data_IF_164893815973
#
_entry.id   IF_164893815973
#
_cell.length_a   1.000
_cell.length_b   1.000
_cell.length_c   1.000
_cell.angle_alpha   90.00
_cell.angle_beta   90.00
_cell.angle_gamma   90.00
#
_symmetry.space_group_name_H-M   'P 1'
#
loop_
_entity.id
_entity.type
_entity.pdbx_description
1 polymer ?
#
# COMPACT_ATOMS: atom_id res chain seq x y z
N UNK A 1 -0.08 44.48 34.52
CA UNK A 1 0.82 43.21 35.88
C UNK A 1 -0.27 41.58 35.48
N UNK A 2 -0.02 41.03 35.01
CA UNK A 2 -0.84 39.53 34.88
C UNK A 2 -0.41 38.71 33.78
N UNK A 3 0.70 38.35 33.47
CA UNK A 3 1.25 37.46 32.36
C UNK A 3 1.85 36.71 32.58
N UNK A 4 2.22 35.41 33.53
CA UNK A 4 3.36 34.22 33.32
C UNK A 4 2.97 33.44 34.29
N UNK A 5 1.68 32.68 33.94
CA UNK A 5 1.79 30.99 34.48
C UNK A 5 1.00 29.98 33.77
N UNK A 6 0.95 30.23 31.85
CA UNK A 6 1.05 29.06 31.31
C UNK A 6 1.68 28.12 30.41
N UNK A 7 2.80 28.55 30.86
CA UNK A 7 4.05 27.83 30.80
C UNK A 7 4.31 26.60 31.38
N UNK A 8 4.37 27.11 32.94
CA UNK A 8 4.92 26.14 33.77
C UNK A 8 4.27 25.08 33.96
N UNK A 9 2.90 24.70 34.09
CA UNK A 9 2.10 23.68 34.05
C UNK A 9 2.58 22.28 32.67
N UNK A 10 3.02 23.06 31.44
CA UNK A 10 3.24 22.29 30.58
C UNK A 10 4.91 22.13 30.05
N UNK A 11 5.79 22.32 31.29
CA UNK A 11 7.13 21.73 31.57
C UNK A 11 7.01 20.55 32.84
N UNK A 12 6.13 20.96 34.00
CA UNK A 12 5.88 20.30 34.67
C UNK A 12 5.62 18.47 34.45
N UNK A 13 4.46 18.44 32.81
CA UNK A 13 3.94 17.09 32.40
C UNK A 13 5.35 16.57 32.01
N UNK A 14 6.52 17.45 30.83
CA UNK A 14 7.77 17.16 30.65
C UNK A 14 8.31 16.12 31.23
N UNK A 15 8.59 17.07 32.74
CA UNK A 15 9.67 16.51 33.23
C UNK A 15 9.21 15.59 34.57
N UNK A 16 7.85 15.25 34.87
CA UNK A 16 7.40 14.18 35.39
C UNK A 16 7.07 12.79 34.64
N UNK A 17 7.59 13.24 33.27
CA UNK A 17 7.41 11.63 32.57
C UNK A 17 9.20 11.00 32.45
N UNK A 18 9.82 11.87 32.67
CA UNK A 18 11.47 11.27 32.83
C UNK A 18 11.57 10.44 34.16
N UNK A 19 11.17 10.69 35.10
CA UNK A 19 11.07 9.82 36.57
C UNK A 19 10.79 8.35 36.70
N UNK A 20 10.30 7.78 35.71
CA UNK A 20 9.67 6.32 35.73
C UNK A 20 10.70 5.43 34.76
N UNK A 21 12.09 6.53 34.34
CA UNK A 21 13.39 5.18 33.39
C UNK A 21 13.85 4.96 35.10
N UNK A 22 13.73 4.21 35.51
CA UNK A 22 14.45 3.06 36.31
C UNK A 22 14.07 1.41 36.60
N UNK A 23 14.70 0.54 36.29
CA UNK A 23 14.69 -0.98 35.98
C UNK A 23 13.43 -1.37 34.50
N UNK A 24 14.30 -1.54 33.61
CA UNK A 24 14.32 -2.81 32.64
C UNK A 24 15.41 -3.61 32.75
N UNK A 25 15.18 -4.75 33.07
CA UNK A 25 16.59 -5.92 32.78
C UNK A 25 17.07 -5.53 31.65
N UNK A 26 18.34 -5.24 31.37
CA UNK A 26 19.06 -5.73 30.06
C UNK A 26 18.53 -6.67 29.38
N UNK A 27 17.74 -6.57 28.38
CA UNK A 27 17.63 -8.25 27.42
C UNK A 27 19.11 -7.94 26.86
N UNK A 28 19.62 -9.61 27.07
CA UNK A 28 21.48 -9.67 26.92
C UNK A 28 21.15 -10.00 25.30
N UNK A 29 22.19 -8.72 24.89
CA UNK A 29 22.29 -8.82 23.25
C UNK A 29 22.87 -10.02 23.13
N UNK A 30 22.87 -10.52 22.51
CA UNK A 30 23.97 -12.25 21.71
C UNK A 30 24.85 -11.31 21.26
N UNK A 31 25.87 -11.60 22.07
CA UNK A 31 27.69 -11.35 21.62
C UNK A 31 27.74 -11.87 20.27
N UNK A 32 27.06 -11.60 19.29
CA UNK A 32 27.62 -11.81 17.50
C UNK A 32 28.79 -11.38 17.06
N UNK A 33 29.64 -10.80 17.82
CA UNK A 33 30.27 -9.87 17.53
C UNK A 33 31.67 -10.35 18.16
N UNK A 34 31.97 -11.57 19.13
CA UNK A 34 33.07 -12.34 19.25
C UNK A 34 34.02 -12.72 18.01
N UNK A 35 35.76 -12.53 18.62
CA UNK A 35 36.75 -12.63 17.56
C UNK A 35 36.16 -14.12 17.37
N UNK A 36 35.96 -15.19 17.84
CA UNK A 36 36.14 -16.69 17.60
C UNK A 36 34.50 -17.05 16.41
N UNK A 37 33.61 -16.17 16.53
CA UNK A 37 32.60 -16.59 15.82
C UNK A 37 32.54 -16.25 14.18
N UNK A 38 33.47 -14.73 14.57
CA UNK A 38 34.11 -14.65 12.83
C UNK A 38 35.12 -15.41 12.29
N UNK A 39 35.79 -15.85 13.38
CA UNK A 39 37.10 -17.10 12.60
C UNK A 39 36.60 -18.50 12.56
N UNK A 40 35.38 -18.85 12.88
CA UNK A 40 35.13 -20.51 12.85
C UNK A 40 33.87 -20.31 11.23
N UNK A 41 34.32 -20.97 10.14
CA UNK A 41 33.78 -21.40 9.21
C UNK A 41 32.87 -22.61 8.82
N UNK A 42 31.43 -22.71 8.34
CA UNK A 42 30.39 -23.39 8.55
C UNK A 42 30.01 -23.85 7.14
N UNK A 43 29.42 -24.83 6.55
CA UNK A 43 29.17 -25.19 5.42
C UNK A 43 27.69 -25.19 5.30
N UNK A 44 27.14 -24.52 4.62
CA UNK A 44 25.49 -25.36 4.53
C UNK A 44 24.90 -25.70 3.77
N UNK A 45 24.53 -27.18 3.87
CA UNK A 45 24.39 -28.37 3.03
C UNK A 45 23.34 -28.31 2.24
N UNK A 46 22.18 -27.62 3.22
CA UNK A 46 20.74 -27.70 2.74
C UNK A 46 19.55 -26.79 3.63
N UNK A 47 18.91 -26.28 2.23
CA UNK A 47 18.22 -25.30 2.76
C UNK A 47 16.31 -26.17 2.79
N UNK A 48 15.81 -26.42 4.04
CA UNK A 48 14.81 -27.70 3.70
C UNK A 48 13.92 -26.82 4.18
N UNK A 49 12.50 -26.80 3.61
CA UNK A 49 11.54 -26.19 3.74
C UNK A 49 10.44 -26.89 4.15
N UNK A 50 9.55 -26.46 5.23
CA UNK A 50 8.43 -27.25 5.20
C UNK A 50 7.12 -26.66 5.80
N UNK A 51 5.90 -27.43 5.80
CA UNK A 51 4.89 -26.59 5.88
C UNK A 51 4.08 -25.63 4.72
N UNK A 52 5.09 -25.90 3.72
CA UNK A 52 4.64 -25.23 1.97
C UNK A 52 3.79 -26.50 1.55
N UNK A 53 2.31 -26.32 1.31
CA UNK A 53 1.85 -26.93 0.32
C UNK A 53 1.80 -27.00 -1.14
N UNK A 54 1.13 -25.08 -1.38
CA UNK A 54 1.07 -24.38 -2.93
C UNK A 54 2.78 -24.32 -3.21
N UNK A 55 3.24 -23.00 -2.37
CA UNK A 55 4.75 -22.33 -3.06
C UNK A 55 5.56 -23.57 -3.00
N UNK A 56 6.23 -23.40 -4.20
CA UNK A 56 7.32 -24.19 -4.39
C UNK A 56 8.49 -24.31 -2.97
N UNK A 57 9.24 -25.40 -3.33
CA UNK A 57 10.48 -24.90 -2.23
C UNK A 57 11.41 -23.88 -3.00
N UNK A 58 11.75 -23.90 -3.84
CA UNK A 58 12.83 -23.11 -4.63
C UNK A 58 12.21 -21.32 -4.24
N UNK A 59 11.11 -21.30 -4.26
CA UNK A 59 10.36 -19.67 -4.19
C UNK A 59 10.57 -19.64 -2.62
N UNK A 60 10.98 -20.41 -1.68
CA UNK A 60 11.30 -20.20 -0.14
C UNK A 60 12.56 -19.77 -0.37
N UNK A 61 13.75 -21.05 -1.10
CA UNK A 61 14.93 -20.74 -0.56
C UNK A 61 15.51 -19.64 -1.18
N UNK A 62 14.83 -18.93 -2.63
CA UNK A 62 15.11 -17.61 -2.88
C UNK A 62 15.42 -16.65 -2.28
N UNK A 63 14.86 -16.47 -1.24
CA UNK A 63 14.07 -15.55 -0.23
C UNK A 63 15.02 -15.75 0.84
N UNK A 64 16.60 -17.15 0.75
CA UNK A 64 16.94 -16.96 2.38
C UNK A 64 18.58 -16.56 1.63
N UNK A 65 19.29 -15.36 2.22
CA UNK A 65 20.51 -15.42 1.75
C UNK A 65 21.40 -16.37 2.18
N UNK A 66 21.01 -17.64 2.99
CA UNK A 66 22.30 -18.61 3.05
C UNK A 66 21.77 -19.72 2.31
N UNK A 67 23.57 -19.82 1.42
CA UNK A 67 23.01 -20.99 0.20
C UNK A 67 23.50 -21.96 0.54
N UNK A 68 23.29 -22.88 -0.54
CA UNK A 68 23.46 -24.44 -0.30
C UNK A 68 24.71 -24.23 -0.98
N UNK A 69 25.77 -24.70 -0.18
CA UNK A 69 26.94 -25.59 -0.40
C UNK A 69 28.13 -24.25 -0.16
N UNK A 70 27.82 -23.07 0.11
CA UNK A 70 28.19 -22.42 0.78
C UNK A 70 29.26 -22.00 2.02
N UNK A 71 30.40 -21.40 2.17
CA UNK A 71 30.54 -21.59 3.91
C UNK A 71 30.49 -20.06 4.32
N UNK A 72 30.27 -19.79 5.67
CA UNK A 72 29.57 -18.42 6.60
C UNK A 72 30.47 -18.59 7.50
N UNK A 73 30.69 -17.42 8.15
CA UNK A 73 31.12 -17.45 9.33
C UNK A 73 30.07 -17.96 10.31
N UNK A 74 30.17 -18.21 11.43
CA UNK A 74 28.69 -18.23 12.88
C UNK A 74 27.97 -16.93 13.02
N UNK A 75 29.01 -15.75 12.90
CA UNK A 75 28.22 -14.40 12.64
C UNK A 75 27.57 -14.09 11.51
N UNK A 76 27.67 -14.53 10.60
CA UNK A 76 26.79 -14.35 9.19
C UNK A 76 25.77 -15.32 9.10
N UNK A 77 25.70 -16.69 9.95
CA UNK A 77 24.86 -17.48 10.14
C UNK A 77 23.37 -16.51 11.21
N UNK A 78 24.02 -16.29 12.39
CA UNK A 78 23.46 -15.26 13.23
C UNK A 78 22.38 -14.06 12.65
N UNK A 79 23.21 -13.65 12.23
CA UNK A 79 22.56 -12.60 11.58
C UNK A 79 21.72 -12.73 10.01
N UNK A 80 21.76 -13.32 9.53
CA UNK A 80 21.24 -14.11 8.14
C UNK A 80 19.44 -14.55 8.97
N UNK A 81 19.85 -15.39 9.85
CA UNK A 81 18.49 -16.14 10.42
C UNK A 81 17.21 -15.15 10.09
N UNK A 82 17.06 -13.94 11.04
CA UNK A 82 15.92 -13.15 11.01
C UNK A 82 15.86 -12.41 9.84
N UNK A 83 16.94 -12.23 8.92
CA UNK A 83 16.89 -11.51 7.66
C UNK A 83 16.15 -12.51 6.74
N UNK A 84 16.53 -13.59 6.98
CA UNK A 84 15.65 -14.72 6.13
C UNK A 84 14.19 -14.76 6.30
N UNK A 85 13.85 -14.86 8.24
CA UNK A 85 12.54 -14.64 8.10
C UNK A 85 11.51 -13.29 7.79
N UNK A 86 12.28 -12.11 7.80
CA UNK A 86 11.72 -11.10 7.32
C UNK A 86 11.92 -11.10 6.34
N UNK A 87 12.53 -11.89 5.26
CA UNK A 87 12.23 -11.67 3.82
C UNK A 87 11.10 -12.60 3.48
N UNK A 88 10.79 -14.01 4.00
CA UNK A 88 9.84 -14.35 3.74
C UNK A 88 8.79 -13.90 3.80
N UNK A 89 8.65 -13.07 5.18
CA UNK A 89 7.19 -12.48 5.90
C UNK A 89 7.04 -11.74 5.02
N UNK A 90 7.70 -11.08 4.35
CA UNK A 90 7.83 -9.83 3.35
C UNK A 90 7.35 -9.99 2.03
N UNK A 91 7.24 -11.61 1.40
CA UNK A 91 6.72 -12.20 0.24
C UNK A 91 5.13 -11.57 0.43
N UNK A 92 4.32 -11.74 1.61
CA UNK A 92 2.91 -11.84 1.59
C UNK A 92 2.52 -12.93 1.36
N UNK A 93 3.29 -14.49 1.41
CA UNK A 93 2.49 -15.40 1.09
C UNK A 93 2.49 -16.55 2.37
N UNK A 94 2.97 -16.13 3.67
CA UNK A 94 3.11 -16.86 4.41
C UNK A 94 2.24 -16.25 5.94
N UNK A 95 1.67 -16.75 6.88
CA UNK A 95 1.31 -15.70 8.29
C UNK A 95 2.31 -15.96 9.35
N UNK A 96 3.06 -16.99 9.34
CA UNK A 96 3.97 -17.04 10.45
C UNK A 96 5.08 -17.94 9.64
N UNK A 97 6.60 -17.77 9.95
CA UNK A 97 7.98 -18.12 9.23
C UNK A 97 8.39 -18.54 10.45
N UNK A 98 9.04 -19.77 10.86
CA UNK A 98 10.12 -19.68 11.84
C UNK A 98 11.48 -20.32 10.84
N UNK A 99 12.53 -19.56 10.95
CA UNK A 99 13.98 -20.27 10.66
C UNK A 99 14.94 -20.59 11.27
N UNK A 100 15.40 -21.74 11.59
CA UNK A 100 16.39 -22.40 12.57
C UNK A 100 17.41 -23.23 11.74
N UNK A 101 18.48 -23.55 12.46
CA UNK A 101 19.38 -24.32 11.92
C UNK A 101 19.03 -26.12 12.58
N UNK A 102 19.80 -26.98 11.76
CA UNK A 102 19.11 -28.78 12.57
C UNK A 102 20.33 -29.34 11.78
N UNK A 103 20.33 -30.60 12.25
CA UNK A 103 21.39 -31.58 11.63
C UNK A 103 23.05 -31.02 11.20
N UNK A 104 23.48 -30.17 12.44
CA UNK A 104 24.52 -29.64 12.92
C UNK A 104 25.43 -31.21 12.91
N UNK A 105 26.44 -30.66 12.03
CA UNK A 105 27.50 -32.45 12.13
C UNK A 105 28.64 -31.56 11.56
N UNK A 106 29.87 -32.01 12.82
CA UNK A 106 30.90 -30.82 12.64
C UNK A 106 30.90 -29.64 11.66
N UNK A 107 31.74 -29.57 10.86
CA UNK A 107 31.59 -28.14 10.16
C UNK A 107 30.75 -28.17 9.15
N UNK A 108 29.77 -28.50 9.42
CA UNK A 108 28.23 -28.34 8.22
C UNK A 108 26.58 -28.30 8.89
N UNK A 109 26.05 -28.00 8.58
CA UNK A 109 24.07 -27.56 9.20
C UNK A 109 23.48 -27.31 7.88
N UNK A 110 22.59 -27.67 8.17
CA UNK A 110 21.32 -27.89 7.58
C UNK A 110 20.34 -26.45 8.35
N UNK A 111 19.76 -25.78 7.13
CA UNK A 111 18.74 -24.44 7.43
C UNK A 111 17.41 -25.28 7.16
N UNK A 112 16.13 -25.08 8.38
CA UNK A 112 15.40 -25.52 8.76
C UNK A 112 14.07 -24.44 8.09
N UNK A 113 13.24 -24.57 7.41
CA UNK A 113 12.46 -23.53 7.43
C UNK A 113 11.36 -23.86 6.97
N UNK A 114 10.28 -23.51 8.23
CA UNK A 114 9.23 -23.73 8.75
C UNK A 114 7.88 -23.09 8.47
N UNK A 115 6.93 -22.76 7.48
CA UNK A 115 6.10 -21.97 7.03
C UNK A 115 4.83 -22.08 7.52
N UNK A 116 3.93 -21.33 7.06
CA UNK A 116 2.21 -21.74 7.58
C UNK A 116 1.75 -20.47 6.39
N UNK A 117 1.85 -21.37 5.29
CA UNK A 117 1.11 -20.33 4.03
C UNK A 117 0.16 -19.87 4.50
N UNK A 118 -0.38 -18.87 3.95
CA UNK A 118 -1.73 -18.05 4.08
C UNK A 118 -3.12 -18.56 3.17
N UNK A 119 -4.18 -18.39 3.52
CA UNK A 119 -5.10 -18.61 2.33
C UNK A 119 -4.70 -17.86 1.01
N UNK A 120 -4.99 -18.61 -0.10
CA UNK A 120 -4.70 -18.09 -1.18
C UNK A 120 -5.53 -17.31 -2.24
N UNK A 121 -7.24 -17.90 -2.14
CA UNK A 121 -7.72 -17.87 -3.11
C UNK A 121 -9.20 -17.65 -2.22
N UNK A 122 -9.11 -15.90 -3.17
CA UNK A 122 -10.61 -15.56 -1.86
C UNK A 122 -11.58 -14.94 -3.25
N UNK A 123 -12.61 -16.09 -3.22
CA UNK A 123 -13.85 -15.52 -3.80
C UNK A 123 -14.61 -14.67 -3.62
N UNK A 124 -14.57 -13.70 -3.73
CA UNK A 124 -15.78 -12.21 -2.92
C UNK A 124 -16.77 -11.89 -3.87
N UNK A 125 -18.04 -12.35 -3.31
CA UNK A 125 -19.57 -12.16 -3.84
C UNK A 125 -19.56 -10.56 -3.60
N UNK A 126 -19.98 -9.72 -4.72
CA UNK A 126 -19.67 -8.44 -5.41
C UNK A 126 -21.10 -7.76 -4.73
N UNK A 127 -22.08 -7.14 -4.01
CA UNK A 127 -23.05 -6.41 -4.04
C UNK A 127 -22.94 -5.58 -3.55
N UNK A 128 -23.06 -4.32 -4.54
CA UNK A 128 -23.48 -2.57 -3.93
C UNK A 128 -24.36 -2.22 -4.63
N UNK A 129 -25.06 -1.34 -3.50
CA UNK A 129 -26.58 -0.50 -3.93
C UNK A 129 -25.99 0.34 -4.24
N UNK A 130 -26.20 1.58 -5.19
CA UNK A 130 -26.02 2.68 -5.52
C UNK A 130 -27.01 3.83 -4.79
N UNK A 131 -28.06 3.22 -3.73
CA UNK A 131 -29.02 3.82 -3.17
C UNK A 131 -28.42 4.33 -1.85
N UNK A 132 -28.74 5.01 -1.21
CA UNK A 132 -28.38 5.85 0.59
C UNK A 132 -27.97 4.12 1.56
N UNK A 133 -28.64 3.13 1.41
CA UNK A 133 -28.71 1.82 2.29
C UNK A 133 -29.36 0.96 1.40
N UNK A 134 -29.22 -0.62 2.06
CA UNK A 134 -29.79 -1.62 1.72
C UNK A 134 -31.25 -1.60 1.48
N UNK A 135 -31.70 -1.18 2.75
CA UNK A 135 -33.28 -1.01 2.39
C UNK A 135 -33.79 0.04 1.81
N UNK A 136 -33.07 1.18 1.36
CA UNK A 136 -34.22 2.33 -0.12
C UNK A 136 -34.38 0.96 -0.99
N UNK A 137 -32.91 0.22 -1.48
CA UNK A 137 -33.14 -0.31 -2.86
C UNK A 137 -33.79 -1.62 -2.38
N UNK A 138 -34.25 -1.84 -1.75
CA UNK A 138 -35.63 -3.20 -1.35
C UNK A 138 -36.75 -2.32 -1.49
N UNK A 139 -36.52 -1.94 -0.26
CA UNK A 139 -37.94 -1.22 0.35
C UNK A 139 -38.52 -0.33 -1.56
N UNK A 140 -38.34 0.55 -1.79
CA UNK A 140 -38.49 1.64 -2.54
C UNK A 140 -38.41 1.18 -3.84
N UNK A 141 -37.72 0.36 -4.32
CA UNK A 141 -36.81 0.15 -5.80
C UNK A 141 -36.70 -1.13 -5.98
N UNK A 142 -37.77 -1.98 -4.96
CA UNK A 142 -37.85 -3.17 -5.63
C UNK A 142 -36.65 -4.58 -5.67
N UNK A 143 -36.08 -4.35 -4.85
CA UNK A 143 -34.60 -4.86 -5.67
C UNK A 143 -33.94 -4.55 -6.87
N UNK A 144 -34.31 -3.66 -7.77
CA UNK A 144 -33.78 -2.95 -9.32
C UNK A 144 -32.58 -3.37 -9.24
N UNK A 145 -32.30 -4.79 -9.82
CA UNK A 145 -30.65 -5.27 -10.41
C UNK A 145 -30.23 -3.63 -11.29
N UNK A 146 -30.92 -2.46 -11.94
CA UNK A 146 -30.26 -1.61 -12.73
C UNK A 146 -29.61 -0.52 -11.22
N UNK A 147 -29.82 -0.79 -10.04
CA UNK A 147 -29.47 0.29 -9.32
C UNK A 147 -28.52 -0.41 -8.23
N UNK A 148 -27.93 -1.77 -8.53
CA UNK A 148 -26.81 -2.11 -7.88
C UNK A 148 -25.83 -2.66 -8.90
N UNK A 149 -24.50 -2.74 -7.85
CA UNK A 149 -23.48 -3.87 -8.82
C UNK A 149 -23.54 -4.38 -8.00
N UNK A 150 -23.85 -5.82 -8.73
CA UNK A 150 -23.28 -7.28 -8.28
C UNK A 150 -22.55 -8.16 -9.30
N UNK A 151 -22.03 -8.62 -8.66
CA UNK A 151 -20.85 -9.88 -9.74
C UNK A 151 -19.82 -10.70 -8.20
N UNK A 152 -18.84 -10.88 -9.03
CA UNK A 152 -17.65 -12.00 -8.25
C UNK A 152 -15.96 -11.29 -8.79
N UNK A 153 -15.45 -11.09 -7.27
CA UNK A 153 -13.67 -10.59 -7.43
C UNK A 153 -13.65 -12.28 -7.14
N UNK A 154 -12.59 -12.84 -8.28
CA UNK A 154 -12.31 -13.62 -8.02
C UNK A 154 -10.66 -13.28 -7.52
N UNK A 155 -9.99 -13.34 -6.58
CA UNK A 155 -8.53 -13.20 -6.03
C UNK A 155 -7.79 -14.27 -5.60
N UNK A 156 -7.00 -14.47 -6.57
CA UNK A 156 -5.46 -15.62 -6.31
C UNK A 156 -4.42 -15.07 -6.13
N UNK A 157 -4.06 -15.60 -4.97
CA UNK A 157 -2.66 -15.44 -4.38
C UNK A 157 -1.77 -16.43 -4.74
N UNK A 158 -0.53 -16.50 -5.47
CA UNK A 158 0.32 -17.43 -5.01
C UNK A 158 -0.31 -18.93 -6.15
N UNK A 159 -0.67 -19.08 -7.43
CA UNK A 159 -1.47 -19.55 -8.04
C UNK A 159 -1.23 -20.46 -8.59
N UNK A 160 0.09 -20.46 -8.88
CA UNK A 160 0.95 -21.83 -9.38
C UNK A 160 2.18 -21.98 -8.21
N UNK A 161 1.98 -21.70 -7.15
CA UNK A 161 3.04 -21.61 -6.09
C UNK A 161 4.09 -20.96 -6.43
N UNK A 162 4.29 -19.83 -7.10
CA UNK A 162 5.47 -18.97 -7.50
C UNK A 162 5.37 -17.43 -7.21
N UNK A 163 4.34 -17.12 -6.07
CA UNK A 163 4.23 -16.09 -5.88
C UNK A 163 3.66 -15.27 -7.02
N UNK A 164 2.60 -15.98 -7.97
CA UNK A 164 2.19 -15.33 -8.92
C UNK A 164 0.46 -14.91 -8.63
N UNK A 165 0.23 -13.51 -9.04
CA UNK A 165 -1.32 -13.18 -8.71
C UNK A 165 -2.01 -12.85 -9.95
N UNK A 166 -3.41 -13.46 -9.42
CA UNK A 166 -4.89 -13.71 -11.11
C UNK A 166 -5.65 -12.67 -10.12
N UNK A 167 -5.69 -11.75 -10.04
CA UNK A 167 -7.07 -10.99 -10.22
C UNK A 167 -8.29 -11.04 -11.43
N UNK A 168 -9.45 -11.76 -11.40
CA UNK A 168 -10.53 -11.27 -12.37
C UNK A 168 -12.05 -10.78 -11.42
N UNK A 169 -12.20 -9.45 -11.76
CA UNK A 169 -13.67 -9.09 -11.48
C UNK A 169 -14.59 -9.19 -12.92
N UNK A 170 -15.45 -9.82 -12.36
CA UNK A 170 -16.48 -9.97 -13.19
C UNK A 170 -17.84 -8.49 -12.59
N UNK A 171 -17.90 -7.72 -12.74
CA UNK A 171 -18.75 -7.02 -12.29
C UNK A 171 -19.99 -6.56 -13.30
N UNK A 172 -21.49 -6.23 -12.71
CA UNK A 172 -22.90 -5.73 -13.71
C UNK A 172 -23.86 -5.14 -12.91
N UNK A 173 -24.85 -4.96 -13.59
CA UNK A 173 -25.51 -3.73 -12.88
C UNK A 173 -25.56 -2.24 -12.98
N UNK A 174 -25.55 -1.12 -12.24
CA UNK A 174 -25.37 0.11 -12.40
C UNK A 174 -24.18 -0.13 -13.15
N UNK A 175 -22.90 -0.33 -13.15
CA UNK A 175 -21.60 -0.45 -13.83
C UNK A 175 -21.51 -1.80 -13.99
N UNK A 176 -19.96 -1.50 -15.33
CA UNK A 176 -19.91 -2.91 -15.99
C UNK A 176 -18.78 -2.91 -15.60
N UNK A 177 -17.68 -4.13 -15.24
CA UNK A 177 -16.50 -3.94 -14.68
C UNK A 177 -15.97 -5.57 -15.69
N UNK A 178 -15.07 -5.59 -16.42
CA UNK A 178 -14.66 -6.84 -16.65
C UNK A 178 -12.93 -6.53 -16.47
N UNK A 179 -12.40 -6.92 -15.15
CA UNK A 179 -11.07 -6.21 -15.16
C UNK A 179 -10.60 -8.19 -15.13
N UNK A 180 -9.13 -8.37 -15.67
CA UNK A 180 -7.82 -9.59 -15.44
C UNK A 180 -6.93 -8.64 -15.47
N UNK A 181 -6.06 -8.45 -14.51
CA UNK A 181 -4.87 -8.98 -14.03
C UNK A 181 -4.21 -10.35 -13.70
N UNK A 182 -2.77 -10.49 -14.26
CA UNK A 182 -2.27 -11.69 -14.11
C UNK A 182 -0.39 -10.90 -14.02
N UNK A 183 0.41 -11.55 -12.71
CA UNK A 183 1.38 -10.74 -12.79
C UNK A 183 2.31 -12.32 -12.22
N UNK A 184 2.94 -12.84 -12.84
CA UNK A 184 4.15 -13.76 -12.55
C UNK A 184 5.32 -12.97 -12.28
N UNK A 185 6.06 -12.88 -11.12
CA UNK A 185 6.97 -11.92 -10.76
C UNK A 185 8.14 -13.13 -11.06
N UNK A 186 7.98 -14.56 -11.10
CA UNK A 186 9.32 -15.23 -11.92
C UNK A 186 9.32 -16.12 -12.80
N UNK A 187 9.27 -15.81 -14.08
CA UNK A 187 8.95 -17.29 -15.47
C UNK A 187 10.21 -17.41 -15.77
N UNK A 188 11.10 -16.93 -15.35
CA UNK A 188 12.80 -17.60 -15.74
C UNK A 188 13.29 -18.75 -14.62
N UNK A 189 14.03 -19.24 -15.14
CA UNK A 189 14.75 -19.74 -13.92
C UNK A 189 16.00 -19.01 -13.09
N UNK A 190 16.40 -18.20 -13.25
CA UNK A 190 17.11 -17.36 -12.30
C UNK A 190 16.23 -16.50 -11.42
N UNK A 191 14.64 -16.36 -11.22
CA UNK A 191 13.84 -15.94 -10.91
C UNK A 191 14.23 -14.62 -10.64
N UNK A 192 14.20 -14.25 -11.56
CA UNK A 192 14.76 -12.32 -11.69
C UNK A 192 13.88 -11.56 -12.04
N UNK A 193 13.59 -12.36 -13.77
CA UNK A 193 12.25 -11.89 -14.23
C UNK A 193 11.18 -12.10 -14.17
N UNK A 194 9.86 -10.75 -14.76
CA UNK A 194 8.54 -11.57 -14.56
C UNK A 194 7.86 -10.28 -15.03
N UNK A 195 6.77 -11.31 -15.31
CA UNK A 195 6.03 -10.66 -16.67
C UNK A 195 4.69 -10.60 -16.28
N UNK A 196 3.49 -9.55 -16.62
CA UNK A 196 2.26 -9.22 -16.37
C UNK A 196 1.68 -8.75 -17.27
N UNK A 197 0.29 -8.83 -17.19
CA UNK A 197 -0.58 -8.61 -18.29
C UNK A 197 -1.91 -8.26 -17.48
N UNK A 198 -2.64 -7.27 -18.59
CA UNK A 198 -3.83 -6.45 -17.66
C UNK A 198 -4.79 -6.25 -18.84
N UNK A 199 -6.09 -6.29 -18.74
CA UNK A 199 -7.28 -6.30 -19.00
C UNK A 199 -8.10 -5.46 -18.15
N UNK A 200 -9.06 -4.45 -18.74
CA UNK A 200 -10.05 -3.97 -17.98
C UNK A 200 -10.52 -3.20 -19.23
N UNK A 201 -12.14 -3.70 -18.93
CA UNK A 201 -13.31 -2.86 -19.23
C UNK A 201 -13.69 -2.69 -18.28
N UNK A 202 -14.53 -1.32 -18.26
CA UNK A 202 -15.28 -0.73 -17.40
C UNK A 202 -16.31 0.01 -17.85
N UNK A 203 -17.81 0.13 -17.51
CA UNK A 203 -18.82 1.56 -18.15
C UNK A 203 -18.96 1.73 -16.92
N UNK A 204 -19.37 2.94 -16.76
CA UNK A 204 -20.00 3.70 -15.46
C UNK A 204 -20.93 4.46 -15.77
N UNK A 205 -22.31 4.50 -15.15
CA UNK A 205 -23.43 5.43 -15.04
C UNK A 205 -23.17 6.33 -14.24
N UNK A 206 -21.74 6.73 -13.69
CA UNK A 206 -21.36 8.04 -12.48
C UNK A 206 -20.53 8.23 -12.91
N UNK A 207 -19.80 9.31 -13.05
CA UNK A 207 -18.46 10.06 -13.06
C UNK A 207 -18.26 11.66 -12.60
N UNK A 208 -16.79 11.27 -11.46
CA UNK A 208 -16.83 12.55 -11.20
C UNK A 208 -15.91 13.35 -12.59
N UNK A 209 -16.68 14.64 -13.05
CA UNK A 209 -16.45 15.30 -14.22
C UNK A 209 -15.74 16.64 -13.59
N UNK A 210 -15.47 17.28 -12.46
CA UNK A 210 -15.19 18.25 -12.03
C UNK A 210 -15.08 18.73 -10.57
N UNK A 211 -13.82 19.53 -9.98
CA UNK A 211 -13.98 19.91 -8.51
C UNK A 211 -14.19 21.07 -8.55
N UNK A 212 -15.41 21.02 -6.96
CA UNK A 212 -15.94 22.45 -6.61
C UNK A 212 -15.93 22.38 -5.35
N UNK A 213 -15.19 23.78 -4.77
CA UNK A 213 -15.55 23.57 -3.17
C UNK A 213 -14.30 22.54 -2.91
N UNK A 214 -13.42 22.43 -3.53
CA UNK A 214 -12.63 21.69 -3.06
C UNK A 214 -12.83 20.08 -2.69
N UNK A 215 -13.94 19.32 -3.70
CA UNK A 215 -14.86 18.06 -3.09
C UNK A 215 -14.82 17.97 -5.28
N UNK A 216 -15.39 16.69 -4.96
CA UNK A 216 -15.25 15.81 -6.05
C UNK A 216 -17.15 16.58 -6.20
N UNK A 217 -17.10 16.59 -7.71
CA UNK A 217 -18.92 16.73 -8.48
C UNK A 217 -18.70 15.56 -9.21
N UNK A 218 -19.84 14.56 -8.84
CA UNK A 218 -20.21 13.64 -9.70
C UNK A 218 -21.52 14.28 -10.35
N UNK A 219 -21.63 13.71 -11.67
CA UNK A 219 -22.47 13.74 -12.46
C UNK A 219 -23.21 12.24 -12.70
N UNK A 220 -24.31 11.94 -12.54
CA UNK A 220 -25.08 10.66 -12.90
C UNK A 220 -26.07 10.28 -14.03
N UNK A 221 -26.33 9.33 -14.59
CA UNK A 221 -27.44 9.32 -15.39
C UNK A 221 -27.84 8.04 -15.21
N UNK A 222 -29.13 7.71 -14.77
CA UNK A 222 -29.63 6.17 -14.55
C UNK A 222 -30.01 5.64 -15.99
N UNK A 223 -29.91 5.87 -16.99
CA UNK A 223 -30.36 5.46 -18.34
C UNK A 223 -29.12 4.93 -19.17
N UNK A 224 -28.16 5.94 -19.40
CA UNK A 224 -26.78 5.77 -20.46
C UNK A 224 -25.38 5.94 -19.68
N UNK A 225 -24.81 5.44 -19.81
CA UNK A 225 -23.06 5.16 -19.29
C UNK A 225 -22.58 6.36 -19.56
N UNK A 226 -22.25 7.33 -18.66
CA UNK A 226 -21.89 8.80 -18.82
C UNK A 226 -20.15 8.20 -19.38
N UNK A 227 -19.34 6.99 -18.94
CA UNK A 227 -18.14 6.61 -19.27
C UNK A 227 -18.01 5.18 -19.52
N UNK A 228 -16.90 5.24 -20.65
CA UNK A 228 -16.45 3.95 -20.66
C UNK A 228 -14.87 3.95 -21.05
N UNK A 229 -14.22 2.74 -20.56
CA UNK A 229 -13.17 3.02 -20.40
C UNK A 229 -12.45 1.24 -21.13
N UNK A 230 -11.59 1.21 -22.18
CA UNK A 230 -10.94 -0.10 -22.31
C UNK A 230 -9.23 0.23 -22.11
N UNK A 231 -8.76 -0.85 -21.64
CA UNK A 231 -7.48 -0.94 -21.34
C UNK A 231 -6.86 -2.24 -21.89
N UNK A 232 -5.94 -2.53 -22.61
CA UNK A 232 -5.03 -3.55 -22.36
C UNK A 232 -3.26 -3.55 -22.38
N UNK A 233 -2.87 -4.28 -21.37
CA UNK A 233 -1.71 -3.81 -21.24
C UNK A 233 -0.34 -4.94 -20.96
N UNK A 234 0.77 -5.21 -21.11
CA UNK A 234 1.92 -6.08 -20.60
C UNK A 234 2.73 -5.14 -19.81
N UNK A 235 3.25 -5.83 -19.46
CA UNK A 235 4.64 -5.79 -18.22
C UNK A 235 5.92 -6.92 -18.18
N UNK A 236 6.93 -6.17 -17.69
CA UNK A 236 7.98 -6.72 -17.70
C UNK A 236 9.00 -6.30 -16.30
N UNK A 237 9.12 -7.07 -15.29
CA UNK A 237 9.96 -6.78 -13.77
C UNK A 237 11.08 -7.57 -13.43
N UNK A 238 11.91 -6.92 -13.65
CA UNK A 238 13.22 -7.20 -13.07
C UNK A 238 13.39 -6.82 -11.50
N UNK A 239 13.65 -7.92 -11.14
CA UNK A 239 14.59 -8.01 -9.36
C UNK A 239 15.59 -8.63 -9.13
N UNK A 240 16.45 -7.50 -8.29
CA UNK A 240 17.88 -7.42 -7.87
C UNK A 240 18.14 -7.98 -6.36
N UNK A 241 18.56 -8.63 -6.25
CA UNK A 241 18.27 -9.78 -4.69
C UNK A 241 16.62 -9.35 -4.14
N UNK A 242 16.38 -9.45 -2.75
CA UNK A 242 15.62 -9.11 -2.31
C UNK A 242 14.29 -7.73 -2.07
N UNK A 243 15.43 -6.59 -2.22
CA UNK A 243 15.02 -5.22 -2.01
C UNK A 243 14.84 -4.44 -3.04
N UNK A 244 15.63 -4.73 -4.10
CA UNK A 244 15.21 -3.47 -5.55
C UNK A 244 14.14 -4.27 -6.35
N UNK A 245 13.42 -3.69 -7.29
CA UNK A 245 12.80 -4.02 -8.24
C UNK A 245 12.46 -3.18 -9.67
N UNK A 246 12.37 -3.20 -10.57
CA UNK A 246 12.27 -2.60 -11.86
C UNK A 246 11.08 -3.35 -12.96
N UNK A 247 10.29 -1.96 -12.89
CA UNK A 247 8.81 -2.46 -13.67
C UNK A 247 8.71 -1.51 -14.91
N UNK A 248 8.36 -2.11 -16.12
CA UNK A 248 7.94 -1.42 -17.09
C UNK A 248 7.02 -1.92 -17.62
N UNK A 249 5.78 -1.09 -18.44
CA UNK A 249 4.88 -1.48 -18.45
C UNK A 249 4.44 -0.90 -19.98
N UNK A 250 3.70 -1.34 -20.82
CA UNK A 250 3.27 -0.74 -21.92
C UNK A 250 1.70 -1.02 -21.89
N UNK A 251 0.97 -0.33 -21.98
CA UNK A 251 -0.66 -0.32 -22.66
C UNK A 251 -1.52 0.67 -23.22
N UNK A 252 -2.55 0.62 -24.12
CA UNK A 252 -3.20 1.45 -24.79
C UNK A 252 -4.44 1.40 -24.18
N UNK A 253 -5.01 2.45 -24.24
CA UNK A 253 -6.32 3.26 -23.12
C UNK A 253 -7.19 3.50 -24.39
N UNK A 254 -8.58 3.47 -24.38
CA UNK A 254 -9.56 4.03 -24.93
C UNK A 254 -10.48 4.79 -23.88
N UNK A 255 -10.48 6.28 -23.67
CA UNK A 255 -11.68 6.58 -23.03
C UNK A 255 -12.78 7.11 -23.74
N UNK A 256 -13.71 7.02 -23.24
CA UNK A 256 -15.34 7.71 -23.98
C UNK A 256 -15.77 8.27 -22.65
N UNK A 257 -16.76 9.46 -23.09
CA UNK A 257 -17.36 9.98 -22.30
C UNK A 257 -18.63 10.05 -23.30
N UNK A 258 -19.71 10.51 -22.70
CA UNK A 258 -21.17 10.90 -23.54
C UNK A 258 -20.85 12.70 -23.43
N UNK A 259 -22.30 12.47 -24.32
CA UNK A 259 -22.71 13.85 -24.53
C UNK A 259 -22.92 15.03 -22.75
N UNK A 260 -23.68 14.81 -22.54
CA UNK A 260 -24.40 15.11 -21.46
C UNK A 260 -23.04 15.44 -20.09
N UNK A 261 -22.10 14.46 -20.26
CA UNK A 261 -20.65 14.99 -19.51
C UNK A 261 -20.09 16.58 -20.38
N UNK A 262 -19.67 15.81 -21.31
CA UNK A 262 -18.94 16.75 -22.55
C UNK A 262 -19.71 18.49 -22.14
N UNK A 263 -20.76 18.61 -22.50
CA UNK A 263 -21.56 19.38 -22.22
C UNK A 263 -21.46 20.41 -21.02
N UNK A 264 -21.55 19.73 -19.55
CA UNK A 264 -20.99 20.15 -18.09
C UNK A 264 -19.24 19.97 -18.42
N UNK A 265 -18.27 19.61 -18.86
CA UNK A 265 -17.39 20.01 -18.73
C UNK A 265 -16.08 19.63 -20.07
N UNK A 266 -16.56 20.82 -21.17
CA UNK A 266 -15.99 20.41 -22.58
C UNK A 266 -14.19 20.26 -22.34
N UNK A 267 -13.42 20.86 -21.49
CA UNK A 267 -11.88 20.88 -20.95
C UNK A 267 -11.81 19.00 -20.16
N UNK A 268 -12.99 18.12 -20.25
CA UNK A 268 -13.01 17.07 -19.43
C UNK A 268 -11.28 16.38 -20.25
N UNK A 269 -11.50 16.04 -21.65
CA UNK A 269 -10.15 15.89 -22.47
C UNK A 269 -9.80 16.80 -23.18
N UNK A 270 -8.79 17.23 -23.77
CA UNK A 270 -7.98 18.17 -24.79
C UNK A 270 -8.58 18.09 -26.14
N UNK A 271 -9.21 19.25 -26.49
CA UNK A 271 -9.50 20.07 -27.89
C UNK A 271 -11.22 19.24 -28.30
N UNK A 272 -12.08 19.23 -27.43
CA UNK A 272 -13.36 19.21 -27.41
C UNK A 272 -13.65 17.93 -27.57
N UNK A 273 -12.85 17.12 -27.72
CA UNK A 273 -13.28 15.59 -28.07
C UNK A 273 -13.60 14.35 -26.94
N UNK A 274 -14.73 13.91 -27.73
CA UNK A 274 -15.25 12.64 -26.44
C UNK A 274 -14.40 11.51 -25.76
N UNK A 275 -13.50 11.15 -27.03
CA UNK A 275 -13.69 10.27 -27.15
C UNK A 275 -11.56 10.29 -26.98
N UNK A 276 -10.92 9.80 -25.99
CA UNK A 276 -9.51 9.90 -26.24
C UNK A 276 -8.71 8.33 -26.17
N UNK A 277 -7.40 8.29 -27.26
CA UNK A 277 -7.37 6.64 -27.39
C UNK A 277 -5.75 7.25 -27.52
N UNK A 278 -5.02 6.32 -26.54
CA UNK A 278 -3.61 7.01 -26.19
C UNK A 278 -2.83 6.07 -25.82
N UNK A 279 -1.88 5.29 -26.25
CA UNK A 279 -0.99 4.48 -25.67
C UNK A 279 -0.15 5.61 -23.96
N UNK A 280 0.51 4.26 -22.98
CA UNK A 280 0.78 4.93 -21.99
C UNK A 280 1.79 4.26 -21.70
N UNK A 281 3.34 4.60 -21.27
CA UNK A 281 4.14 3.42 -21.08
C UNK A 281 4.50 4.36 -19.31
N UNK A 282 4.85 3.50 -18.77
CA UNK A 282 5.34 3.17 -17.22
C UNK A 282 6.53 2.65 -16.93
N UNK A 283 7.29 3.46 -16.36
CA UNK A 283 8.19 2.84 -15.35
C UNK A 283 8.44 2.62 -14.21
N UNK A 284 8.89 2.10 -13.40
CA UNK A 284 8.92 1.89 -12.07
C UNK A 284 9.67 1.26 -11.48
N UNK A 285 10.35 2.22 -10.44
CA UNK A 285 12.11 1.59 -9.75
C UNK A 285 11.52 2.06 -8.10
N UNK A 286 11.86 0.21 -7.20
CA UNK A 286 11.39 0.63 -5.92
C UNK A 286 12.50 0.04 -5.35
N UNK A 287 12.60 0.32 -3.78
CA UNK A 287 13.76 -0.40 -2.88
C UNK A 287 12.86 -0.24 -1.84
N UNK A 288 12.75 -1.71 -1.46
CA UNK A 288 11.94 -2.02 -0.17
C UNK A 288 12.83 -2.38 0.88
N UNK A 289 13.39 -1.80 2.00
CA UNK A 289 14.16 -2.44 3.00
C UNK A 289 13.61 -1.86 4.69
N UNK A 290 12.33 -2.83 4.79
CA UNK A 290 11.62 -2.73 5.95
C UNK A 290 11.34 -3.87 6.47
N UNK A 291 11.43 -3.91 8.10
CA UNK A 291 10.99 -5.01 8.69
C UNK A 291 10.34 -5.64 8.20
N UNK A 292 9.25 -4.57 7.80
CA UNK A 292 7.73 -5.77 7.66
C UNK A 292 7.04 -4.85 6.81
N UNK A 293 6.39 -5.06 4.93
CA UNK A 293 6.02 -3.96 4.52
C UNK A 293 4.41 -3.49 4.56
N UNK A 294 3.74 -4.84 5.17
CA UNK A 294 2.51 -3.93 5.38
C UNK A 294 2.31 -2.90 6.56
N UNK A 295 2.86 -2.83 7.60
CA UNK A 295 3.45 -1.93 8.73
C UNK A 295 4.47 -2.00 8.72
N UNK A 296 5.55 -1.03 8.26
CA UNK A 296 6.56 -0.60 8.43
C UNK A 296 7.18 -0.12 10.03
N UNK A 297 7.97 -0.28 10.72
CA UNK A 297 8.40 0.01 11.71
C UNK A 297 10.19 0.46 11.98
N UNK A 298 10.39 -0.16 10.74
CA UNK A 298 11.91 -0.01 10.89
C UNK A 298 12.49 -0.10 9.28
N UNK A 299 13.80 0.54 8.98
CA UNK A 299 14.16 0.74 7.87
C UNK A 299 13.77 1.60 6.66
N UNK A 300 13.69 1.52 5.44
CA UNK A 300 13.55 2.83 4.49
C UNK A 300 12.97 1.93 3.35
N UNK A 301 11.68 2.82 2.58
CA UNK A 301 11.06 2.33 1.39
C UNK A 301 11.41 3.86 0.37
N UNK A 302 12.10 3.53 -0.56
CA UNK A 302 11.28 4.52 -1.90
C UNK A 302 10.80 4.18 -3.17
N UNK A 303 10.33 5.00 -3.79
CA UNK A 303 9.49 4.64 -5.09
C UNK A 303 9.62 5.42 -6.16
N UNK A 304 9.88 5.50 -7.31
CA UNK A 304 10.37 6.28 -8.19
C UNK A 304 9.79 5.95 -9.66
N UNK A 305 9.00 6.66 -9.75
CA UNK A 305 7.85 6.38 -11.21
C UNK A 305 7.81 7.12 -12.56
N UNK A 306 7.65 7.17 -13.47
CA UNK A 306 7.86 7.77 -14.58
C UNK A 306 6.93 7.01 -15.36
N UNK A 307 5.70 8.21 -15.85
CA UNK A 307 4.17 7.39 -16.71
C UNK A 307 4.63 8.72 -17.73
N UNK A 308 4.30 8.58 -18.87
CA UNK A 308 4.18 8.87 -20.43
C UNK A 308 2.83 8.28 -20.76
N UNK A 309 2.08 9.13 -21.17
CA UNK A 309 0.74 9.01 -21.50
C UNK A 309 0.24 10.09 -22.64
N UNK A 310 0.05 9.30 -23.44
CA UNK A 310 -0.04 9.29 -24.94
C UNK A 310 0.94 10.39 -25.63
N UNK A 311 0.99 10.37 -27.01
CA UNK A 311 1.95 10.83 -27.58
C UNK A 311 1.70 11.78 -28.70
N UNK A 312 0.47 12.52 -28.64
CA UNK A 312 -0.36 13.09 -29.50
C UNK A 312 -0.39 14.55 -28.57
N UNK A 313 -0.50 15.70 -29.88
CA UNK A 313 -0.88 17.14 -29.07
C UNK A 313 -2.56 17.21 -27.89
N UNK A 314 -3.35 16.56 -28.21
CA UNK A 314 -4.65 16.09 -27.27
C UNK A 314 -4.48 15.24 -25.90
N UNK A 315 -3.29 14.70 -25.96
CA UNK A 315 -2.87 13.39 -25.03
C UNK A 315 -1.69 13.73 -25.03
N UNK A 316 -1.15 14.02 -23.76
CA UNK A 316 0.19 14.21 -23.69
C UNK A 316 0.78 14.65 -22.50
N UNK A 317 0.79 13.64 -21.91
CA UNK A 317 1.66 14.17 -20.39
C UNK A 317 2.36 13.02 -20.01
N UNK A 318 3.53 13.94 -18.82
CA UNK A 318 4.77 13.17 -18.63
C UNK A 318 4.68 13.18 -16.79
N UNK A 319 4.33 12.34 -16.52
CA UNK A 319 4.27 12.22 -15.35
C UNK A 319 5.35 11.79 -14.08
N UNK A 320 5.66 12.27 -13.11
CA UNK A 320 6.79 11.87 -12.03
C UNK A 320 6.30 11.24 -11.33
N UNK A 321 7.03 10.59 -10.07
CA UNK A 321 6.30 10.20 -8.84
C UNK A 321 7.47 9.38 -8.29
N UNK A 322 7.61 10.48 -7.04
CA UNK A 322 8.83 9.87 -6.00
C UNK A 322 7.91 10.36 -4.83
N UNK A 323 8.00 8.82 -3.92
CA UNK A 323 7.22 8.55 -2.64
C UNK A 323 8.71 7.77 -2.07
N UNK A 324 8.81 8.19 -0.84
CA UNK A 324 9.74 7.28 0.22
C UNK A 324 9.51 7.42 1.59
N UNK A 325 9.82 6.42 2.24
CA UNK A 325 9.75 6.73 3.89
C UNK A 325 10.96 6.36 4.73
N UNK A 326 10.80 6.88 5.56
CA UNK A 326 12.58 6.07 6.70
C UNK A 326 11.44 5.74 8.13
N UNK A 327 11.79 5.28 9.12
CA UNK A 327 11.52 4.43 10.18
C UNK A 327 12.36 4.28 10.62
N UNK A 328 11.87 4.18 12.06
CA UNK A 328 13.19 4.31 13.04
C UNK A 328 12.47 3.91 14.44
N UNK A 329 13.12 2.99 15.18
CA UNK A 329 13.02 2.74 16.64
C UNK A 329 13.84 3.49 17.50
N UNK A 330 12.96 4.84 17.85
CA UNK A 330 13.74 5.95 18.72
C UNK A 330 14.10 5.52 20.19
N UNK A 331 13.24 4.46 21.10
CA UNK A 331 13.56 3.75 21.96
C UNK A 331 12.90 2.31 21.82
N UNK A 332 12.63 1.51 23.08
CA UNK A 332 11.69 0.29 22.48
C UNK A 332 10.77 0.49 22.99
N UNK A 333 9.81 -0.06 21.99
CA UNK A 333 8.63 0.22 21.76
C UNK A 333 8.00 1.53 21.17
N UNK A 334 9.03 3.01 20.67
CA UNK A 334 8.63 3.70 20.69
C UNK A 334 9.54 3.91 18.91
N UNK A 335 8.37 4.33 17.97
CA UNK A 335 8.58 4.38 16.44
C UNK A 335 8.49 5.49 16.24
N UNK A 336 9.43 6.15 15.14
CA UNK A 336 9.24 7.35 14.91
C UNK A 336 9.58 6.66 13.34
N UNK A 337 8.13 7.47 12.40
CA UNK A 337 8.08 7.29 10.56
C UNK A 337 7.85 8.48 10.13
N UNK A 338 9.17 9.06 9.21
CA UNK A 338 9.16 10.72 8.09
C UNK A 338 8.59 9.24 6.56
N UNK A 339 7.67 10.07 6.16
CA UNK A 339 7.13 9.64 4.74
C UNK A 339 6.98 11.06 3.85
N UNK A 340 7.56 10.77 2.96
CA UNK A 340 7.08 11.98 1.58
C UNK A 340 6.89 11.29 0.03
N UNK A 341 6.17 12.19 -0.38
CA UNK A 341 5.34 11.80 -1.81
C UNK A 341 5.31 13.52 -2.50
N UNK A 342 5.92 13.19 -3.67
CA UNK A 342 6.06 14.63 -4.90
C UNK A 342 5.70 13.47 -5.97
N UNK A 343 4.67 14.45 -6.90
CA UNK A 343 4.35 14.54 -8.03
C UNK A 343 4.41 15.28 -8.73
N UNK A 344 5.22 15.71 -9.93
CA UNK A 344 5.15 16.54 -11.23
C UNK A 344 4.59 15.83 -12.21
N UNK A 345 3.94 16.57 -13.10
CA UNK A 345 3.13 16.55 -14.37
C UNK A 345 3.21 17.99 -15.54
N UNK A 346 3.76 17.59 -16.74
CA UNK A 346 4.04 17.94 -17.48
C UNK A 346 3.32 17.85 -18.96
N UNK A 347 3.13 18.86 -19.95
CA UNK A 347 3.03 20.23 -19.41
C UNK A 347 2.13 20.88 -18.00
N UNK A 348 2.08 21.97 -17.79
CA UNK A 348 1.23 22.16 -16.31
C UNK A 348 -0.31 22.51 -16.84
N UNK A 349 -0.46 22.83 -17.92
CA UNK A 349 -1.70 22.44 -18.46
C UNK A 349 -2.16 21.66 -19.01
N UNK A 350 -2.83 21.13 -18.47
CA UNK A 350 -3.55 19.59 -18.79
C UNK A 350 -5.43 19.57 -18.94
N UNK A 351 -5.83 18.70 -19.63
CA UNK A 351 -7.31 18.32 -19.41
C UNK A 351 -7.59 17.92 -17.62
N UNK A 352 -8.89 18.21 -17.74
CA UNK A 352 -9.12 17.73 -16.31
C UNK A 352 -8.92 16.53 -15.90
N UNK A 353 -9.42 14.92 -16.69
CA UNK A 353 -9.23 14.08 -16.76
C UNK A 353 -7.45 13.68 -16.02
N UNK A 354 -6.73 14.43 -16.46
CA UNK A 354 -4.98 14.34 -15.84
C UNK A 354 -4.66 15.38 -14.73
N UNK A 355 -5.60 15.96 -14.35
CA UNK A 355 -5.38 17.23 -13.27
C UNK A 355 -5.18 16.39 -11.74
N UNK A 356 -5.94 15.50 -11.59
CA UNK A 356 -6.18 14.52 -10.11
C UNK A 356 -5.25 14.58 -9.24
N UNK A 357 -4.77 14.98 -8.01
CA UNK A 357 -3.44 14.74 -7.40
C UNK A 357 -3.76 14.20 -5.84
N UNK A 358 -4.16 15.59 -5.01
CA UNK A 358 -4.40 15.21 -3.83
C UNK A 358 -5.84 15.24 -3.27
N UNK A 359 -6.03 13.56 -2.57
CA UNK A 359 -7.10 13.16 -2.02
C UNK A 359 -7.80 12.36 -3.01
N UNK A 360 -6.85 11.76 -4.02
CA UNK A 360 -7.48 11.00 -4.92
C UNK A 360 -6.34 9.65 -4.44
N UNK A 361 -6.76 8.35 -4.29
CA UNK A 361 -6.18 6.91 -3.94
C UNK A 361 -5.28 7.50 -2.58
N UNK A 362 -3.88 7.12 -2.28
CA UNK A 362 -3.18 7.58 -1.46
C UNK A 362 -2.44 8.39 -1.03
N UNK A 363 -2.65 9.04 -2.42
CA UNK A 363 -2.25 10.59 -1.87
C UNK A 363 -3.29 11.52 -1.18
N UNK A 364 -3.28 11.63 0.36
CA UNK A 364 -4.15 12.23 0.75
C UNK A 364 -3.47 12.66 2.18
N UNK A 365 -4.02 14.14 2.88
CA UNK A 365 -3.31 14.26 4.40
C UNK A 365 -4.49 13.68 5.36
N UNK A 366 -4.19 13.45 6.42
CA UNK A 366 -5.19 13.06 7.30
C UNK A 366 -5.90 13.76 8.07
N UNK A 367 -6.94 14.43 8.15
CA UNK A 367 -7.93 15.19 8.45
C UNK A 367 -8.72 15.95 7.32
N UNK A 368 -8.13 15.86 5.95
CA UNK A 368 -8.38 16.53 5.04
C UNK A 368 -9.16 15.53 4.01
N UNK A 369 -9.79 14.37 4.15
CA UNK A 369 -10.37 12.99 3.74
C UNK A 369 -11.53 13.44 2.57
N UNK A 370 -11.76 14.37 3.10
CA UNK A 370 -13.19 14.88 2.59
C UNK A 370 -12.86 16.20 1.39
N UNK A 371 -11.58 16.55 1.18
CA UNK A 371 -11.13 17.18 0.12
C UNK A 371 -10.47 16.90 -0.97
N UNK A 372 -10.31 16.97 -2.37
CA UNK A 372 -9.63 16.68 -3.23
C UNK A 372 -9.10 18.36 -3.52
N UNK A 373 -7.97 18.02 -4.00
CA UNK A 373 -7.00 18.98 -4.58
C UNK A 373 -6.18 18.98 -6.04
N UNK A 374 -6.76 18.93 -7.44
CA UNK A 374 -6.35 19.10 -8.61
C UNK A 374 -5.14 20.21 -8.57
N UNK A 375 -4.06 19.59 -9.81
CA UNK A 375 -3.11 20.21 -9.89
C UNK A 375 -1.99 19.79 -10.79
N UNK A 376 -0.99 20.30 -10.88
CA UNK A 376 0.16 19.66 -11.73
C UNK A 376 1.13 19.42 -10.74
N UNK A 377 1.57 19.80 -9.80
CA UNK A 377 2.61 19.75 -9.23
C UNK A 377 1.65 19.30 -7.75
N UNK A 378 2.17 18.12 -7.06
CA UNK A 378 2.18 17.87 -5.35
C UNK A 378 3.47 17.83 -5.03
N UNK A 379 3.37 18.33 -3.21
CA UNK A 379 4.18 17.29 -2.55
C UNK A 379 3.36 17.51 -1.02
N UNK A 380 3.51 16.07 -0.61
CA UNK A 380 3.03 15.77 1.00
C UNK A 380 4.30 15.21 1.43
N UNK A 381 4.40 15.44 2.94
CA UNK A 381 4.96 14.62 3.83
C UNK A 381 4.20 14.21 5.27
N UNK A 382 4.55 13.26 5.74
CA UNK A 382 3.59 12.87 6.93
C UNK A 382 4.85 12.05 7.84
N UNK A 383 4.66 12.75 9.20
CA UNK A 383 5.38 12.45 10.19
C UNK A 383 4.97 11.85 11.16
N UNK A 384 4.67 10.71 11.63
CA UNK A 384 3.97 9.99 12.96
C UNK A 384 5.06 9.50 13.88
N UNK A 385 4.51 9.54 15.08
CA UNK A 385 5.09 9.05 16.13
C UNK A 385 4.31 7.89 16.80
N UNK A 386 4.70 6.71 16.87
CA UNK A 386 3.88 5.67 17.37
C UNK A 386 4.84 5.02 18.78
N UNK A 387 3.42 4.21 19.54
CA UNK A 387 3.88 3.71 21.06
C UNK A 387 3.07 2.76 20.60
N UNK A 388 3.62 1.17 20.54
CA UNK A 388 3.60 -0.14 21.12
C UNK A 388 2.80 -0.22 22.63
N UNK A 389 1.40 -0.65 22.72
CA UNK A 389 0.80 -0.45 24.11
C UNK A 389 0.08 -1.86 24.68
N UNK A 390 -0.34 -2.63 23.55
CA UNK A 390 -0.53 -3.70 24.01
C UNK A 390 -0.01 -4.94 23.27
N UNK A 391 -0.13 -6.08 23.22
CA UNK A 391 0.30 -7.43 22.30
C UNK A 391 -0.30 -8.56 22.47
N UNK A 392 -1.62 -8.73 22.71
CA UNK A 392 -2.44 -9.65 23.53
C UNK A 392 -2.51 -10.74 21.83
N UNK A 393 -2.49 -12.17 22.84
CA UNK A 393 -2.76 -13.45 21.81
C UNK A 393 -3.96 -13.84 22.46
N UNK A 394 -5.30 -14.02 21.09
CA UNK A 394 -6.01 -14.60 21.47
C UNK A 394 -6.20 -16.03 20.88
N UNK A 395 -6.52 -17.09 21.88
CA UNK A 395 -6.73 -18.52 21.68
C UNK A 395 -8.25 -18.78 21.33
N UNK A 396 -8.65 -18.95 20.06
CA UNK A 396 -9.74 -19.12 19.39
C UNK A 396 -10.11 -20.60 20.02
N UNK A 397 -9.45 -21.71 20.30
CA UNK A 397 -10.14 -22.83 20.76
C UNK A 397 -10.43 -23.92 19.58
N UNK A 398 -9.63 -23.06 17.84
CA UNK A 398 -9.72 -24.09 17.10
C UNK A 398 -8.52 -25.10 17.02
N UNK A 399 -8.40 -26.00 16.82
CA UNK A 399 -7.41 -27.26 16.18
C UNK A 399 -6.43 -27.02 14.78
N UNK A 400 -6.50 -25.92 14.33
CA UNK A 400 -5.78 -25.32 12.89
C UNK A 400 -4.72 -24.54 13.74
N UNK A 401 -3.23 -25.01 13.02
CA UNK A 401 -2.05 -24.21 12.74
C UNK A 401 -2.18 -22.85 12.65
N UNK A 402 -3.14 -22.73 11.80
CA UNK A 402 -3.24 -21.48 11.41
C UNK A 402 -4.33 -20.32 11.92
N UNK A 403 -5.13 -20.95 12.46
CA UNK A 403 -5.96 -20.32 13.16
C UNK A 403 -6.71 -20.51 14.77
N UNK A 404 -5.29 -21.31 15.54
CA UNK A 404 -5.61 -21.44 16.91
C UNK A 404 -5.14 -20.08 17.88
N UNK A 405 -3.98 -19.92 17.36
CA UNK A 405 -4.15 -17.93 17.55
C UNK A 405 -3.99 -17.17 17.19
N UNK A 406 -4.59 -16.04 17.44
CA UNK A 406 -4.43 -14.85 16.97
C UNK A 406 -3.75 -13.70 17.33
N UNK A 407 -2.62 -13.16 16.81
CA UNK A 407 -2.34 -12.28 17.33
C UNK A 407 -2.58 -10.88 17.18
N UNK A 408 -2.68 -9.98 17.91
CA UNK A 408 -2.97 -7.94 17.83
C UNK A 408 -2.00 -7.57 18.13
N UNK A 409 -1.64 -6.57 17.69
CA UNK A 409 -0.57 -5.56 18.18
C UNK A 409 -1.32 -4.23 18.07
N UNK A 410 -1.70 -3.33 19.30
CA UNK A 410 -1.95 -2.33 19.14
C UNK A 410 -1.13 -0.56 19.58
N UNK A 411 -0.58 0.06 18.80
CA UNK A 411 -0.37 1.23 18.48
C UNK A 411 -0.55 2.70 18.41
N UNK A 412 -0.39 3.09 20.01
CA UNK A 412 -1.15 4.47 20.21
C UNK A 412 0.07 5.50 18.98
N UNK A 413 -0.66 6.60 18.43
CA UNK A 413 0.31 7.57 17.41
C UNK A 413 -0.32 8.50 17.54
N UNK A 414 0.35 9.87 17.45
CA UNK A 414 0.42 10.81 17.15
C UNK A 414 1.11 11.60 15.71
N UNK A 415 0.67 12.52 14.91
CA UNK A 415 0.73 12.67 13.65
C UNK A 415 1.27 13.99 13.82
N UNK A 416 1.62 14.57 12.41
CA UNK A 416 1.49 15.95 11.66
C UNK A 416 1.94 15.52 10.38
N UNK A 417 0.56 16.40 9.47
CA UNK A 417 1.01 16.32 7.85
C UNK A 417 1.42 17.60 7.36
N UNK A 418 1.77 17.94 6.35
CA UNK A 418 1.80 18.86 5.33
C UNK A 418 1.99 18.37 4.32
N UNK A 419 1.46 19.66 3.25
CA UNK A 419 1.19 18.86 1.74
C UNK A 419 1.18 20.69 0.99
N UNK A 420 1.31 20.62 -0.21
CA UNK A 420 1.34 21.69 -1.32
C UNK A 420 0.60 21.24 -2.25
N UNK A 421 -0.50 21.90 -3.36
CA UNK A 421 -0.49 21.34 -4.54
C UNK A 421 -0.55 22.60 -5.76
N UNK A 422 0.70 22.77 -6.42
CA UNK A 422 0.22 23.87 -7.67
C UNK A 422 -0.49 23.23 -8.30
N UNK A 423 -1.76 24.54 -9.08
CA UNK A 423 -2.40 24.46 -10.20
C UNK A 423 -2.38 25.82 -10.85
N UNK A 424 -1.75 26.11 -12.04
CA UNK A 424 -1.71 26.80 -12.77
C UNK A 424 -3.35 27.73 -12.96
N UNK A 425 -4.41 27.28 -13.19
CA UNK A 425 -5.86 28.24 -13.06
C UNK A 425 -6.77 27.02 -12.73
N UNK A 426 -6.42 27.31 -11.18
CA UNK A 426 -7.70 26.62 -10.09
C UNK A 426 -8.95 27.27 -10.44
N UNK A 427 -10.31 26.94 -10.18
CA UNK A 427 -11.32 26.79 -9.97
C UNK A 427 -11.65 27.88 -9.27
N UNK A 428 -11.86 29.51 -8.89
CA UNK A 428 -12.21 30.48 -8.17
C UNK A 428 -13.01 30.11 -6.74
N UNK A 429 -13.77 28.70 -6.61
CA UNK A 429 -14.38 27.97 -5.93
C UNK A 429 -13.86 27.13 -5.05
N UNK A 430 -12.41 26.69 -5.97
CA UNK A 430 -11.38 25.81 -4.68
C UNK A 430 -10.44 26.74 -3.76
N UNK A 431 -10.53 26.84 -2.51
CA UNK A 431 -9.62 27.28 -1.86
C UNK A 431 -8.20 26.41 -1.46
N UNK A 432 -8.11 25.48 -1.13
CA UNK A 432 -6.81 24.93 -1.10
C UNK A 432 -5.53 24.40 -2.57
N UNK A 433 -6.16 25.21 -3.41
CA UNK A 433 -5.03 25.21 -4.42
C UNK A 433 -3.83 26.35 -3.84
N UNK A 434 -2.40 25.98 -4.51
CA UNK A 434 -1.61 27.27 -4.28
C UNK A 434 -1.34 27.73 -3.00
N UNK A 435 -1.25 26.64 -1.84
CA UNK A 435 -1.31 27.05 -0.56
C UNK A 435 -0.40 26.02 0.36
N UNK A 436 -0.22 26.08 1.39
CA UNK A 436 0.43 24.91 2.26
C UNK A 436 -0.87 24.61 3.16
N UNK A 437 -1.02 23.65 2.86
CA UNK A 437 -2.11 22.55 3.70
C UNK A 437 -1.55 21.80 4.69
N UNK A 438 -1.92 21.90 6.14
CA UNK A 438 -1.58 21.02 7.48
C UNK A 438 -2.49 20.98 7.86
N UNK A 439 -2.12 19.62 8.66
CA UNK A 439 -2.91 18.85 9.95
C UNK A 439 -2.26 17.96 10.96
N UNK A 440 -2.73 17.80 11.67
CA UNK A 440 -2.48 17.06 12.75
C UNK A 440 -3.42 16.25 13.75
N UNK A 441 -3.16 15.11 14.22
CA UNK A 441 -3.95 14.45 15.21
C UNK A 441 -3.05 12.93 16.11
N UNK A 442 -4.26 12.22 16.65
CA UNK A 442 -3.82 11.07 17.13
C UNK A 442 -4.87 10.52 16.60
N UNK A 443 -4.61 8.81 17.03
CA UNK A 443 -5.10 7.62 16.62
C UNK A 443 -4.85 6.51 17.89
N UNK A 444 -5.46 5.06 17.15
CA UNK A 444 -4.68 3.74 17.85
C UNK A 444 -5.20 3.06 16.28
N UNK A 445 -3.55 2.21 16.19
CA UNK A 445 -4.01 1.48 15.00
C UNK A 445 -3.79 0.16 15.77
N UNK A 446 -4.71 -0.37 15.15
CA UNK A 446 -4.83 -2.18 15.24
C UNK A 446 -4.12 -2.98 14.39
N UNK A 447 -3.45 -3.83 14.53
CA UNK A 447 -2.79 -4.81 13.59
C UNK A 447 -3.02 -6.27 14.14
N UNK A 448 -3.31 -6.69 13.05
CA UNK A 448 -3.70 -8.42 13.24
C UNK A 448 -3.28 -9.40 12.30
N UNK A 449 -3.52 -10.37 12.32
CA UNK A 449 -2.97 -12.10 11.02
C UNK A 449 -4.14 -11.27 9.63
N UNK A 450 -2.93 -11.59 8.64
CA UNK A 450 -3.71 -11.49 7.59
C UNK A 450 -3.35 -9.67 7.08
N UNK A 451 -2.16 -8.95 7.95
CA UNK A 451 -1.72 -7.64 7.53
C UNK A 451 -2.78 -7.06 7.76
N UNK A 452 -4.19 -7.76 8.47
CA UNK A 452 -5.41 -6.54 8.73
C UNK A 452 -5.12 -5.51 9.67
N UNK A 453 -4.88 -4.36 9.00
CA UNK A 453 -4.73 -3.21 9.98
C UNK A 453 -6.11 -2.02 10.24
N UNK A 454 -6.49 -1.52 10.91
CA UNK A 454 -7.76 -1.22 11.44
C UNK A 454 -7.16 0.58 12.27
N UNK A 455 -6.93 1.78 11.69
CA UNK A 455 -6.75 2.63 12.27
C UNK A 455 -8.17 3.82 12.77
N UNK A 456 -7.95 3.71 13.78
CA UNK A 456 -9.29 5.17 14.23
C UNK A 456 -8.46 6.69 14.94
N UNK A 457 -8.53 7.35 14.14
CA UNK A 457 -7.99 8.37 14.27
C UNK A 457 -8.80 9.86 14.31
N UNK A 458 -8.20 10.97 15.03
CA UNK A 458 -9.24 12.07 15.45
C UNK A 458 -8.27 12.90 15.19
N UNK A 459 -8.58 13.67 13.83
CA UNK A 459 -7.82 14.64 13.29
C UNK A 459 -8.16 16.47 13.14
N UNK A 460 -7.41 16.82 13.45
CA UNK A 460 -7.70 18.37 12.91
C UNK A 460 -6.59 18.82 11.85
N UNK A 461 -7.56 19.61 11.57
CA UNK A 461 -6.65 20.79 9.95
C UNK A 461 -6.68 21.77 10.03
N UNK A 462 -6.33 22.67 8.81
CA UNK A 462 -6.34 24.27 8.85
C UNK A 462 -7.22 24.91 8.59
N UNK A 463 -8.25 24.36 8.40
CA UNK A 463 -10.07 24.91 8.23
C UNK A 463 -10.59 24.82 9.53
N UNK A 464 -9.76 24.55 10.41
CA UNK A 464 -10.46 24.50 11.82
C UNK A 464 -11.31 23.48 12.12
N UNK A 465 -11.62 22.31 11.69
CA UNK A 465 -12.54 21.07 10.91
C UNK A 465 -11.86 20.04 12.26
N UNK A 466 -12.35 19.21 12.72
CA UNK A 466 -12.38 17.75 13.37
C UNK A 466 -13.38 16.90 12.95
N UNK A 467 -12.12 16.30 13.07
CA UNK A 467 -13.33 14.56 12.38
C UNK A 467 -12.70 13.28 13.36
N UNK A 468 -13.48 12.56 13.32
CA UNK A 468 -13.08 11.23 13.74
C UNK A 468 -13.21 10.38 12.20
N UNK A 469 -11.84 9.58 12.17
CA UNK A 469 -11.43 9.02 10.68
C UNK A 469 -11.50 7.35 11.48
N UNK A 470 -12.38 6.47 10.36
CA UNK A 470 -11.82 5.27 10.53
C UNK A 470 -11.27 5.02 9.00
N UNK A 471 -10.34 3.90 9.07
CA UNK A 471 -9.53 3.50 7.96
C UNK A 471 -9.10 1.66 8.23
N UNK A 472 -9.42 0.80 7.39
CA UNK A 472 -9.27 -0.46 7.78
C UNK A 472 -8.76 -0.76 6.44
N UNK A 473 -7.90 -1.54 6.45
CA UNK A 473 -7.22 -2.49 5.70
C UNK A 473 -7.02 -3.78 5.73
N UNK A 474 -6.69 -4.25 4.71
CA UNK A 474 -6.43 -5.55 4.59
C UNK A 474 -5.02 -5.88 3.57
N UNK A 475 -4.24 -6.59 3.93
CA UNK A 475 -3.15 -6.99 3.43
C UNK A 475 -3.49 -8.48 2.67
N UNK A 476 -4.49 -8.34 2.30
CA UNK A 476 -4.70 -9.38 0.75
C UNK A 476 -4.50 -9.87 -0.20
#
# INVERSE_FOLDING_TARGET
MRYSNKYVLMLGILLCSLQYLKAQDLEEKPHEDDEVLQHSFITIRNVIATGNKITKPYIIAREVPLKRGEKYSISDILKNIPLSKQNLMNTGLFIDVAVDFTNWNNDSLDILVDVKERWYYFPVPYLKPIDRNFNVWIKEYDASLSRVNYGIKLIGYNVSGRNDKLNIWLISGYSRQVVMNYTAPYFDKSLKQGISFDFLYSANKELNYATKEDKQAFYKDPHEFITSRFRVGVGYSFRTGYIKRHVARISYNVVKINDSLFERNPRYFDGGKKTARFPELFYQYQSINVNYIPYPLKGHQWEVSLLKRGLNKNMNLWEFNAKGGKYWEVAPKYYFALQGNAVVKLPFDQPYYNQQLLGYGDNFLRGLENYVVDGSVAGVTKATFRREIWTPKLRTGLKSRLYGTIPFKFYLKVYGDAGYVYNKTPPPSNVLNNRLLYTGGGGLDIWSIYDATISLEYSFNQLGQRGLFFQAGLGL
#
